data_IF_496663549833
#
_entry.id   IF_496663549833
#
_cell.length_a   1.000
_cell.length_b   1.000
_cell.length_c   1.000
_cell.angle_alpha   90.00
_cell.angle_beta   90.00
_cell.angle_gamma   90.00
#
_symmetry.space_group_name_H-M   'P 1'
#
loop_
_entity.id
_entity.type
_entity.pdbx_description
1 polymer ?
#
# COMPACT_ATOMS: atom_id res chain seq x y z
N UNK A 1 -28.59 -7.60 -5.72
CA UNK A 1 -28.11 -6.48 -5.06
C UNK A 1 -26.17 -6.92 -5.05
N UNK A 2 -25.39 -6.55 -5.76
CA UNK A 2 -24.04 -6.75 -5.97
C UNK A 2 -23.64 -6.33 -4.44
N UNK A 3 -22.95 -7.96 -3.72
CA UNK A 3 -21.75 -6.55 -2.69
C UNK A 3 -21.05 -6.61 -3.14
N UNK A 4 -19.94 -5.42 -2.47
CA UNK A 4 -19.12 -4.36 -2.83
C UNK A 4 -17.53 -5.02 -1.62
N UNK A 5 -16.70 -5.73 -2.02
CA UNK A 5 -15.67 -5.96 -1.36
C UNK A 5 -14.51 -4.87 -1.48
N UNK A 6 -14.11 -4.69 -0.46
CA UNK A 6 -12.90 -3.43 -0.17
C UNK A 6 -11.79 -4.21 0.81
N UNK A 7 -10.47 -4.24 -0.08
CA UNK A 7 -9.06 -4.42 0.69
C UNK A 7 -9.21 -2.77 1.39
N UNK A 8 -8.15 -2.98 2.49
CA UNK A 8 -7.66 -1.47 3.09
C UNK A 8 -6.21 -1.56 3.52
N UNK A 9 -5.13 -0.19 3.09
CA UNK A 9 -4.16 -1.07 3.93
C UNK A 9 -3.70 -0.76 5.22
N UNK A 10 -3.08 -2.14 6.08
CA UNK A 10 -3.16 -1.51 7.22
C UNK A 10 -2.36 -0.57 8.03
N UNK A 11 -0.86 -0.19 7.26
CA UNK A 11 -0.13 0.88 7.27
C UNK A 11 -0.74 2.45 7.21
N UNK A 12 -1.22 2.66 6.14
CA UNK A 12 -1.89 3.62 5.65
C UNK A 12 -2.91 3.91 6.55
N UNK A 13 -3.78 2.74 7.18
CA UNK A 13 -5.20 3.04 8.48
C UNK A 13 -4.97 1.75 9.41
N UNK A 14 -4.12 2.26 10.46
CA UNK A 14 -4.16 1.69 11.52
C UNK A 14 -5.08 1.93 12.60
N UNK A 15 -5.89 3.09 12.23
CA UNK A 15 -7.13 2.89 12.81
C UNK A 15 -8.37 2.08 12.58
N UNK A 16 -8.42 1.68 11.46
CA UNK A 16 -8.83 -0.01 11.11
C UNK A 16 -10.27 0.84 10.72
N UNK A 17 -10.26 1.90 10.08
CA UNK A 17 -11.51 2.63 9.48
C UNK A 17 -11.82 2.27 7.90
N UNK A 18 -12.76 1.52 8.35
CA UNK A 18 -14.18 0.89 6.78
C UNK A 18 -14.44 2.04 5.80
N UNK A 19 -14.58 2.97 6.25
CA UNK A 19 -15.48 4.25 5.49
C UNK A 19 -14.51 4.68 3.88
N UNK A 20 -14.78 4.38 2.75
CA UNK A 20 -14.53 4.97 1.52
C UNK A 20 -15.07 6.17 1.32
N UNK A 21 -14.25 6.61 0.70
CA UNK A 21 -14.79 8.33 0.55
C UNK A 21 -15.37 8.05 -0.62
N UNK A 22 -16.58 8.85 -0.72
CA UNK A 22 -17.27 8.34 -1.74
C UNK A 22 -17.05 10.01 -2.81
N UNK A 23 -16.64 9.54 -4.12
CA UNK A 23 -15.96 10.35 -4.62
C UNK A 23 -17.36 10.79 -5.68
N UNK A 24 -18.09 11.76 -5.27
CA UNK A 24 -19.29 12.74 -5.78
C UNK A 24 -18.90 12.98 -7.22
N UNK A 25 -18.70 12.45 -8.52
CA UNK A 25 -18.89 12.58 -10.12
C UNK A 25 -17.14 12.49 -10.79
N UNK A 26 -17.31 12.22 -11.92
CA UNK A 26 -16.27 12.28 -13.01
C UNK A 26 -15.16 11.44 -13.07
N UNK A 27 -15.57 10.59 -14.08
CA UNK A 27 -14.87 10.01 -15.44
C UNK A 27 -13.37 9.83 -14.83
N UNK A 28 -13.00 8.62 -13.99
CA UNK A 28 -11.92 7.36 -14.13
C UNK A 28 -10.69 8.46 -15.23
N UNK A 29 -9.71 8.49 -14.61
CA UNK A 29 -8.15 8.84 -15.08
C UNK A 29 -7.36 9.50 -13.93
N UNK A 30 -7.93 9.52 -12.51
CA UNK A 30 -6.59 9.95 -11.57
C UNK A 30 -5.74 8.81 -11.26
N UNK A 31 -4.89 9.00 -11.15
CA UNK A 31 -3.90 7.99 -11.10
C UNK A 31 -3.30 7.73 -9.54
N UNK A 32 -4.24 8.16 -8.54
CA UNK A 32 -4.76 7.53 -7.71
C UNK A 32 -6.07 7.12 -7.12
N UNK A 33 -6.37 6.82 -8.01
CA UNK A 33 -8.06 5.20 -7.97
C UNK A 33 -7.44 4.82 -6.71
N UNK A 34 -8.44 4.40 -5.65
CA UNK A 34 -8.04 4.08 -4.24
C UNK A 34 -7.22 4.43 -3.43
N UNK A 35 -7.18 5.67 -3.70
CA UNK A 35 -6.42 6.90 -2.26
C UNK A 35 -7.40 7.58 -1.77
N UNK A 36 -7.81 8.09 -0.79
CA UNK A 36 -8.76 9.05 0.14
C UNK A 36 -7.91 9.94 -0.34
N UNK A 37 -8.23 11.37 -0.49
CA UNK A 37 -7.77 12.24 -0.73
C UNK A 37 -7.54 13.19 0.58
N UNK A 38 -8.30 12.60 1.44
CA UNK A 38 -8.54 13.82 2.77
C UNK A 38 -7.46 13.46 3.71
N UNK A 39 -7.00 12.24 3.74
CA UNK A 39 -6.19 11.74 4.33
C UNK A 39 -4.79 10.75 4.01
N UNK A 40 -5.54 10.18 2.89
CA UNK A 40 -3.77 9.55 2.19
C UNK A 40 -4.34 8.12 2.17
N UNK A 41 -5.64 7.55 2.74
CA UNK A 41 -5.41 6.37 3.13
C UNK A 41 -5.63 5.31 2.19
N UNK A 42 -5.04 4.93 1.49
CA UNK A 42 -5.42 3.40 0.37
C UNK A 42 -6.01 2.30 0.48
N UNK A 43 -7.18 1.96 -0.26
CA UNK A 43 -8.20 1.01 -0.49
C UNK A 43 -8.55 0.69 -2.16
N UNK A 44 -8.62 -0.77 -1.95
CA UNK A 44 -8.83 -1.52 -3.12
C UNK A 44 -10.53 -2.02 -3.06
N UNK A 45 -11.12 -1.69 -4.40
CA UNK A 45 -12.60 -2.99 -4.40
C UNK A 45 -11.89 -3.61 -5.19
N UNK A 46 -13.09 -5.32 -4.89
CA UNK A 46 -12.30 -6.09 -5.81
C UNK A 46 -11.98 -7.57 -4.40
N UNK A 47 -11.45 -8.45 -4.62
CA UNK A 47 -11.49 -9.33 -4.32
C UNK A 47 -9.66 -9.71 -4.18
N UNK A 48 -8.96 -10.60 -3.03
CA UNK A 48 -7.34 -10.59 -2.77
C UNK A 48 -6.59 -10.37 -4.00
N UNK A 49 -6.97 -11.70 -4.74
CA UNK A 49 -6.37 -11.77 -6.29
C UNK A 49 -6.28 -10.82 -7.14
N UNK A 50 -7.45 -10.02 -7.00
CA UNK A 50 -7.36 -8.50 -7.81
C UNK A 50 -6.32 -7.47 -7.72
N UNK A 51 -6.72 -7.38 -6.32
CA UNK A 51 -5.67 -6.48 -5.60
C UNK A 51 -4.35 -7.20 -5.50
N UNK A 52 -4.24 -8.11 -5.39
CA UNK A 52 -2.77 -8.44 -5.45
C UNK A 52 -2.50 -8.40 -6.96
N UNK A 53 -3.12 -8.89 -7.87
CA UNK A 53 -2.66 -8.35 -9.70
C UNK A 53 -2.69 -6.46 -9.60
N UNK A 54 -2.93 -5.88 -8.78
CA UNK A 54 -2.93 -4.40 -8.62
C UNK A 54 -1.86 -4.52 -7.97
N UNK A 55 -0.54 -5.10 -7.28
CA UNK A 55 0.22 -4.64 -6.71
C UNK A 55 0.11 -4.56 -5.20
N UNK A 56 -0.77 -4.92 -4.55
CA UNK A 56 -0.58 -4.50 -3.37
C UNK A 56 -0.45 -6.69 -2.67
N UNK A 57 0.07 -6.47 -1.91
CA UNK A 57 0.88 -7.27 -1.02
C UNK A 57 0.31 -7.51 0.15
N UNK A 58 -0.07 -9.09 0.34
CA UNK A 58 0.12 -9.34 2.12
C UNK A 58 1.70 -9.11 2.13
N UNK A 59 1.75 -8.85 3.82
CA UNK A 59 2.88 -8.50 4.90
C UNK A 59 3.15 -9.87 4.86
N UNK A 60 4.45 -10.43 5.62
CA UNK A 60 4.70 -11.40 6.12
C UNK A 60 3.77 -11.87 7.54
N UNK A 61 3.16 -10.80 8.28
CA UNK A 61 2.27 -10.86 9.43
C UNK A 61 0.63 -10.68 9.14
N UNK A 62 0.16 -11.28 7.48
CA UNK A 62 -0.71 -11.15 7.73
C UNK A 62 -1.26 -9.83 7.31
N UNK A 63 -0.48 -8.74 7.43
CA UNK A 63 -0.86 -7.19 7.12
C UNK A 63 -1.67 -7.13 5.46
N UNK A 64 -2.18 -6.40 4.97
CA UNK A 64 -2.54 -5.87 3.61
C UNK A 64 -2.06 -4.70 3.49
N UNK A 65 -0.75 -4.52 2.35
CA UNK A 65 0.07 -3.15 2.28
C UNK A 65 -0.57 -3.21 0.51
N UNK A 66 -0.51 -1.95 0.64
CA UNK A 66 -1.08 -0.60 -0.75
C UNK A 66 0.81 -1.06 -1.44
N UNK A 67 0.57 -0.80 -2.55
CA UNK A 67 2.45 -0.76 -3.48
C UNK A 67 3.05 0.18 -2.86
N UNK A 68 2.65 1.24 -2.63
CA UNK A 68 3.52 2.40 -1.53
C UNK A 68 4.15 2.34 -0.58
N UNK A 69 3.35 1.42 0.07
CA UNK A 69 4.10 0.75 1.44
C UNK A 69 4.49 -0.42 1.67
N UNK A 70 4.09 -1.46 0.16
CA UNK A 70 5.35 -2.41 -0.04
C UNK A 70 6.72 -2.12 -0.26
N UNK A 71 6.66 -0.80 -1.35
CA UNK A 71 8.31 -0.54 -1.49
C UNK A 71 8.97 -0.16 -0.80
N UNK A 72 7.83 0.96 0.31
CA UNK A 72 8.96 1.27 1.17
C UNK A 72 9.51 0.61 2.75
N UNK A 73 8.40 -0.86 2.81
CA UNK A 73 9.36 -1.95 3.44
C UNK A 73 10.15 -2.80 2.71
N UNK A 74 10.42 -2.86 1.14
CA UNK A 74 11.03 -3.32 0.78
C UNK A 74 12.42 -2.57 0.77
N UNK A 75 12.28 -0.97 0.73
CA UNK A 75 13.40 -0.26 0.66
C UNK A 75 14.38 -0.77 2.34
N UNK A 76 13.71 -1.04 3.52
CA UNK A 76 14.00 -1.03 4.36
C UNK A 76 14.58 -2.39 5.15
N UNK A 77 14.22 -3.45 4.44
CA UNK A 77 14.26 -5.01 4.57
C UNK A 77 16.18 -4.93 3.89
N UNK A 78 16.35 -4.45 3.38
CA UNK A 78 17.82 -4.65 2.77
C UNK A 78 18.80 -3.85 3.75
N UNK A 79 19.52 -4.84 4.18
CA UNK A 79 20.48 -4.40 5.32
C UNK A 79 21.67 -3.41 4.69
N UNK A 80 21.71 -2.12 5.47
CA UNK A 80 22.65 -1.23 5.07
C UNK A 80 24.37 -1.77 5.70
N UNK A 81 24.83 -3.14 4.52
CA UNK A 81 25.63 -3.68 4.81
C UNK A 81 26.50 -3.24 3.34
N UNK A 82 27.29 -2.02 3.81
CA UNK A 82 27.68 -1.19 2.48
C UNK A 82 29.03 -1.22 3.59
N UNK A 83 29.90 -1.84 3.75
CA UNK A 83 31.22 -2.10 4.12
C UNK A 83 32.07 -0.93 4.01
N UNK A 84 32.65 0.13 5.19
CA UNK A 84 33.22 1.55 4.69
C UNK A 84 34.76 0.61 4.84
N UNK A 85 35.39 0.36 3.85
CA UNK A 85 36.71 -0.32 4.29
C UNK A 85 37.68 1.02 4.09
N UNK A 86 38.17 1.44 4.81
CA UNK A 86 38.93 2.65 5.09
C UNK A 86 40.45 1.50 5.04
N UNK A 87 40.72 1.91 3.67
CA UNK A 87 41.79 1.47 3.24
C UNK A 87 42.95 2.36 4.20
N UNK A 88 43.65 1.31 4.86
CA UNK A 88 44.71 2.26 5.81
C UNK A 88 46.00 2.10 4.74
N UNK A 89 46.15 3.01 3.71
CA UNK A 89 47.32 3.33 3.45
C UNK A 89 48.21 3.88 4.41
N UNK A 90 49.38 2.79 4.91
CA UNK A 90 50.54 3.28 5.29
C UNK A 90 51.41 1.94 6.06
#
# INVERSE_FOLDING_TARGET
>A
MSVRTFLFCDVCNPMGIRTVEMRRGGRHRDARAGRRITDGRAWFEGDVEAAQAAGWSPSHDGRHLCPLCTAREETRERPEGGELIHLHAR
#
